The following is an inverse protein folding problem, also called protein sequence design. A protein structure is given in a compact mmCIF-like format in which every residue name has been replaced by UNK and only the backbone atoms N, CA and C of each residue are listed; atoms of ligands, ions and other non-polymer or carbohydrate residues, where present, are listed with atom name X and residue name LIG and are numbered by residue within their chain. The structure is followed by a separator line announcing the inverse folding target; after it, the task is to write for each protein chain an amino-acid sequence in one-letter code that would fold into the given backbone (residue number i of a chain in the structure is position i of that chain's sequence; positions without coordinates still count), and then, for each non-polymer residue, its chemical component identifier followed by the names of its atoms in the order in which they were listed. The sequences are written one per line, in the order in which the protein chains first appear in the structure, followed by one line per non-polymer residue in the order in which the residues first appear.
data_IF_297078794132
#
_entry.id   IF_297078794132
#
_cell.length_a   1.000
_cell.length_b   1.000
_cell.length_c   1.000
_cell.angle_alpha   90.00
_cell.angle_beta   90.00
_cell.angle_gamma   90.00
#
_symmetry.space_group_name_H-M   'P 1'
#
loop_
_entity.id
_entity.type
_entity.pdbx_description
1 polymer ?
#
# COMPACT_ATOMS: atom_id res chain seq x y z
N UNK A 1 52.56 4.25 -36.24
CA UNK A 1 51.47 3.43 -35.88
C UNK A 1 50.26 4.00 -34.99
N UNK A 2 49.36 3.47 -35.35
CA UNK A 2 48.04 4.34 -35.37
C UNK A 2 47.24 3.36 -34.28
N UNK A 3 47.09 4.25 -32.85
CA UNK A 3 45.89 3.46 -31.88
C UNK A 3 44.90 3.09 -31.56
N UNK A 4 44.26 1.94 -32.00
CA UNK A 4 42.83 2.02 -32.38
C UNK A 4 41.73 2.99 -30.77
N UNK A 5 40.97 3.39 -31.43
CA UNK A 5 39.60 4.55 -29.84
C UNK A 5 38.85 3.36 -29.87
N UNK A 6 39.09 3.27 -28.49
CA UNK A 6 37.89 1.81 -27.76
C UNK A 6 36.74 2.78 -28.08
N UNK A 7 35.87 1.77 -28.14
CA UNK A 7 34.29 1.53 -28.41
C UNK A 7 33.70 2.11 -27.16
N UNK A 8 33.12 2.98 -27.16
CA UNK A 8 31.91 3.00 -25.61
C UNK A 8 30.49 2.24 -25.76
N UNK A 9 30.04 1.22 -24.88
CA UNK A 9 29.36 0.59 -24.43
C UNK A 9 27.76 1.43 -24.65
N UNK A 10 27.28 1.18 -25.57
CA UNK A 10 26.08 1.64 -26.01
C UNK A 10 25.11 1.28 -25.12
N UNK A 11 24.41 2.40 -24.62
CA UNK A 11 22.93 2.45 -23.48
C UNK A 11 21.66 1.27 -23.82
N UNK A 12 22.10 0.77 -23.15
CA UNK A 12 20.33 -0.11 -22.99
C UNK A 12 18.92 0.48 -23.42
N UNK A 13 18.34 0.33 -24.09
CA UNK A 13 17.09 0.91 -24.47
C UNK A 13 16.48 1.04 -23.39
N UNK A 14 16.04 2.20 -22.69
CA UNK A 14 14.91 2.14 -22.57
C UNK A 14 13.66 1.93 -22.86
N UNK A 15 13.19 0.83 -22.28
CA UNK A 15 11.37 0.57 -22.88
C UNK A 15 10.39 1.87 -22.17
N UNK A 16 10.26 1.97 -23.86
CA UNK A 16 9.10 3.14 -22.97
C UNK A 16 7.84 2.56 -22.57
N UNK A 17 7.18 2.91 -22.13
CA UNK A 17 6.27 2.76 -20.94
C UNK A 17 4.94 2.92 -22.26
N UNK A 18 4.03 1.68 -22.34
CA UNK A 18 3.19 1.47 -22.93
C UNK A 18 1.94 3.22 -23.25
N UNK A 19 1.28 3.25 -24.36
CA UNK A 19 0.12 4.35 -23.68
C UNK A 19 -1.03 3.97 -22.62
N UNK A 20 -1.43 5.20 -22.34
CA UNK A 20 -2.35 5.06 -20.65
C UNK A 20 -3.46 4.08 -21.05
N UNK A 21 -3.53 3.50 -20.47
CA UNK A 21 -4.69 2.90 -20.10
C UNK A 21 -5.93 3.64 -20.06
N UNK A 22 -7.01 4.31 -20.75
CA UNK A 22 -8.17 4.87 -20.36
C UNK A 22 -9.16 4.71 -19.28
N UNK A 23 -8.76 4.39 -18.29
CA UNK A 23 -9.84 4.02 -16.98
C UNK A 23 -9.31 4.18 -15.95
N UNK A 24 -10.14 4.54 -15.16
CA UNK A 24 -9.83 4.71 -13.49
C UNK A 24 -8.62 3.62 -13.02
N UNK A 25 -7.53 3.95 -12.55
CA UNK A 25 -6.70 3.53 -11.73
C UNK A 25 -7.04 2.21 -11.11
N UNK A 26 -6.36 1.43 -11.09
CA UNK A 26 -6.23 -0.35 -10.17
C UNK A 26 -5.54 0.30 -8.45
N UNK A 27 -6.55 0.28 -7.72
CA UNK A 27 -6.35 0.81 -6.42
C UNK A 27 -5.94 -0.72 -5.62
N UNK A 28 -4.92 -0.83 -4.72
CA UNK A 28 -4.44 -2.02 -4.02
C UNK A 28 -4.26 -1.52 -2.69
N UNK A 29 -4.74 -2.01 -1.26
CA UNK A 29 -4.38 -1.85 -0.71
C UNK A 29 -3.74 -2.54 0.11
N UNK A 30 -2.63 -2.15 0.87
CA UNK A 30 -1.85 -3.20 1.80
C UNK A 30 -1.97 -3.05 3.05
N UNK A 31 -2.52 -3.62 3.89
CA UNK A 31 -3.20 -3.27 5.39
C UNK A 31 -2.51 -4.38 5.60
N UNK A 32 -3.00 -3.79 7.76
CA UNK A 32 -2.05 -4.99 8.24
C UNK A 32 -0.85 -4.33 9.83
N UNK A 33 -1.30 -4.86 10.64
CA UNK A 33 -0.36 -4.16 12.04
C UNK A 33 0.89 -4.04 11.91
N UNK A 34 2.15 -3.46 13.00
CA UNK A 34 3.20 -3.22 13.07
C UNK A 34 4.42 -4.18 12.96
N UNK A 35 4.80 -3.91 11.57
CA UNK A 35 6.30 -5.14 11.74
C UNK A 35 5.51 -6.45 10.78
N UNK A 36 4.45 -5.81 9.82
CA UNK A 36 4.28 -7.21 8.88
C UNK A 36 4.81 -7.09 7.51
N UNK A 37 5.65 -6.57 7.37
CA UNK A 37 6.44 -5.58 6.04
C UNK A 37 5.54 -5.43 5.09
N UNK A 38 4.54 -4.80 5.31
CA UNK A 38 3.79 -3.97 4.77
C UNK A 38 4.69 -3.03 3.02
N UNK A 39 5.41 -2.14 3.73
CA UNK A 39 6.14 -1.38 3.10
C UNK A 39 7.24 -1.91 2.24
N UNK A 40 7.59 -2.95 2.20
CA UNK A 40 8.38 -3.19 1.56
C UNK A 40 7.49 -4.06 0.70
N UNK A 41 6.27 -5.30 1.42
CA UNK A 41 5.36 -5.66 0.17
C UNK A 41 4.58 -4.55 -0.89
N UNK A 42 4.28 -3.09 -0.35
CA UNK A 42 3.72 -2.51 -1.06
C UNK A 42 4.62 -2.32 -2.38
N UNK A 43 5.86 -1.89 -2.23
CA UNK A 43 6.70 -1.56 -2.88
C UNK A 43 7.28 -2.58 -3.76
N UNK A 44 7.53 -3.79 -3.26
CA UNK A 44 8.09 -5.26 -3.74
C UNK A 44 7.09 -5.36 -5.22
N UNK A 45 5.93 -5.16 -4.66
CA UNK A 45 4.68 -5.90 -5.47
C UNK A 45 4.13 -4.17 -6.70
N UNK A 46 4.56 -2.95 -6.54
CA UNK A 46 4.71 -2.42 -7.28
C UNK A 46 5.44 -2.30 -8.23
N UNK A 47 6.56 -2.91 -8.14
CA UNK A 47 7.30 -2.97 -8.94
C UNK A 47 7.33 -4.49 -10.05
N UNK A 48 6.88 -5.28 -9.26
CA UNK A 48 6.75 -6.71 -10.20
C UNK A 48 5.07 -6.29 -10.85
N UNK A 49 4.53 -5.62 -10.46
CA UNK A 49 3.31 -5.85 -11.76
C UNK A 49 3.54 -4.64 -12.61
N UNK A 50 4.45 -3.37 -12.85
CA UNK A 50 4.97 -2.79 -13.65
C UNK A 50 5.96 -3.34 -14.53
N UNK A 51 6.51 -4.74 -13.87
CA UNK A 51 7.85 -5.41 -15.03
C UNK A 51 6.75 -6.64 -15.71
N UNK A 52 5.79 -7.33 -15.22
CA UNK A 52 4.70 -8.43 -15.64
C UNK A 52 3.56 -7.81 -16.69
N UNK A 53 2.96 -6.08 -16.38
CA UNK A 53 2.02 -5.77 -17.51
C UNK A 53 2.71 -4.82 -18.21
N UNK A 54 3.87 -4.36 -17.73
CA UNK A 54 4.03 -3.17 -18.54
C UNK A 54 3.75 -1.78 -17.98
N UNK A 55 2.41 -1.95 -17.65
CA UNK A 55 1.74 -0.51 -16.97
C UNK A 55 2.70 0.70 -16.23
N UNK A 56 1.98 1.13 -16.12
CA UNK A 56 2.52 2.42 -15.15
C UNK A 56 2.04 2.01 -13.71
N UNK A 57 2.89 1.58 -12.87
CA UNK A 57 2.57 1.54 -11.37
C UNK A 57 3.39 2.01 -10.29
N UNK A 58 2.89 2.21 -9.37
CA UNK A 58 3.90 3.19 -8.34
C UNK A 58 2.92 2.59 -7.20
N UNK A 59 4.07 2.89 -5.97
CA UNK A 59 3.37 3.06 -4.59
C UNK A 59 2.73 4.06 -4.40
N UNK A 60 2.34 4.15 -2.78
CA UNK A 60 1.96 5.24 -2.36
C UNK A 60 2.64 5.12 -0.21
N UNK A 61 3.67 5.56 -0.39
CA UNK A 61 4.12 5.63 1.39
C UNK A 61 3.17 5.92 2.18
N UNK A 62 3.03 5.31 3.76
CA UNK A 62 2.74 5.45 4.51
C UNK A 62 3.06 6.93 4.80
N UNK A 63 1.39 7.79 4.97
CA UNK A 63 1.49 8.96 5.10
C UNK A 63 2.45 9.31 7.12
N UNK A 64 1.59 8.68 7.48
CA UNK A 64 1.91 8.48 9.13
C UNK A 64 2.84 8.40 9.70
N UNK A 65 3.47 7.54 9.17
CA UNK A 65 4.84 7.19 9.45
C UNK A 65 5.92 8.44 8.92
N UNK A 66 5.70 9.52 7.83
CA UNK A 66 6.97 10.60 7.32
C UNK A 66 6.13 11.38 8.43
N UNK A 67 4.99 11.46 8.50
CA UNK A 67 4.19 12.97 9.35
C UNK A 67 5.42 12.69 10.71
N UNK A 68 5.27 11.23 11.17
CA UNK A 68 5.93 11.37 12.86
C UNK A 68 7.69 11.63 12.35
N UNK A 69 8.06 11.46 11.75
CA UNK A 69 9.21 11.70 10.98
C UNK A 69 9.54 12.68 10.51
N UNK A 70 9.06 14.01 10.05
CA UNK A 70 9.33 15.06 10.13
C UNK A 70 8.32 15.90 11.46
N UNK A 71 7.79 15.70 12.69
CA UNK A 71 7.29 16.35 13.25
C UNK A 71 7.98 15.33 14.99
N UNK A 72 8.82 14.34 14.90
CA UNK A 72 9.68 14.06 15.57
C UNK A 72 8.86 13.49 16.43
N UNK A 73 7.38 13.10 16.51
CA UNK A 73 6.98 12.56 17.40
C UNK A 73 6.04 12.06 16.99
N UNK A 74 4.66 11.26 17.71
CA UNK A 74 3.55 10.56 17.19
C UNK A 74 2.95 12.01 17.28
N UNK A 75 1.38 11.98 16.39
CA UNK A 75 0.24 12.25 16.33
C UNK A 75 -1.15 12.25 17.21
N UNK A 76 -1.24 13.23 17.90
CA UNK A 76 -2.25 13.95 18.55
C UNK A 76 -3.57 13.47 18.32
N UNK A 77 -4.89 13.21 19.02
CA UNK A 77 -6.19 12.85 18.53
C UNK A 77 -6.71 13.59 17.43
N UNK A 78 -6.26 14.95 17.66
CA UNK A 78 -6.95 16.01 16.48
C UNK A 78 -6.05 16.33 15.31
N UNK A 79 -5.02 15.49 15.51
CA UNK A 79 -4.14 15.41 14.15
C UNK A 79 -4.45 14.13 13.16
N UNK A 80 -5.36 13.53 13.68
CA UNK A 80 -5.49 11.74 12.84
C UNK A 80 -6.52 12.22 11.65
N UNK A 81 -7.61 12.98 11.62
CA UNK A 81 -8.13 13.88 10.81
C UNK A 81 -7.55 13.96 9.41
N UNK A 82 -6.22 15.12 9.88
CA UNK A 82 -5.92 15.49 8.43
C UNK A 82 -4.58 14.30 8.36
N UNK A 83 -4.20 13.57 9.08
CA UNK A 83 -3.34 12.54 8.95
C UNK A 83 -3.83 11.48 7.40
N UNK A 84 -5.56 10.82 8.23
CA UNK A 84 -6.09 10.38 6.96
C UNK A 84 -6.52 10.34 5.97
N UNK A 85 -6.94 11.99 5.64
CA UNK A 85 -7.40 13.08 4.62
C UNK A 85 -6.26 12.93 3.77
N UNK A 86 -5.19 13.38 4.39
CA UNK A 86 -3.51 13.39 3.20
C UNK A 86 -3.26 12.05 2.72
N UNK A 87 -3.65 11.02 3.94
CA UNK A 87 -3.11 9.77 2.91
C UNK A 87 -4.02 9.52 1.82
N UNK A 88 -5.32 9.67 2.25
CA UNK A 88 -6.43 9.63 0.94
C UNK A 88 -6.04 10.36 -0.45
N UNK A 89 -6.01 11.62 -0.47
CA UNK A 89 -5.33 12.31 -1.57
C UNK A 89 -3.79 11.88 -2.05
N UNK A 90 -2.95 11.40 -1.26
CA UNK A 90 -2.06 10.75 -1.86
C UNK A 90 -2.16 9.92 -3.22
N UNK A 91 -3.03 8.87 -2.03
CA UNK A 91 -3.63 7.95 -3.45
C UNK A 91 -4.28 8.22 -4.29
N UNK A 92 -4.90 9.56 -4.31
CA UNK A 92 -6.27 9.86 -5.48
C UNK A 92 -5.07 10.33 -6.13
N UNK A 93 -4.14 11.64 -6.01
CA UNK A 93 -2.96 11.98 -6.95
C UNK A 93 -2.31 11.19 -7.83
N UNK A 94 -1.73 10.18 -7.53
CA UNK A 94 -1.04 8.93 -8.09
C UNK A 94 -1.85 7.87 -8.74
N UNK A 95 -3.01 8.01 -8.36
CA UNK A 95 -4.18 7.68 -9.44
C UNK A 95 -4.43 8.50 -10.85
N UNK A 96 -4.35 9.28 -10.72
CA UNK A 96 -4.42 10.46 -11.91
C UNK A 96 -3.26 10.13 -12.64
N UNK A 97 -2.30 9.59 -12.44
CA UNK A 97 -0.87 9.70 -13.57
C UNK A 97 -0.53 8.13 -13.37
N UNK A 98 -0.91 6.85 -12.94
CA UNK A 98 -0.71 5.84 -12.96
C UNK A 98 -1.67 4.65 -13.38
N UNK A 99 -1.45 3.82 -13.24
CA UNK A 99 -2.66 2.47 -14.06
C UNK A 99 -3.04 1.98 -13.11
N UNK A 100 -1.93 1.53 -12.31
CA UNK A 100 -2.11 0.59 -10.89
C UNK A 100 -1.76 1.52 -9.76
N UNK A 101 -2.21 1.60 -8.58
CA UNK A 101 -1.30 2.18 -7.52
C UNK A 101 -1.61 1.14 -6.22
N UNK A 102 -0.23 0.83 -5.25
CA UNK A 102 -0.44 0.27 -4.49
C UNK A 102 -0.40 1.04 -3.39
N UNK A 103 -1.13 1.33 -2.08
CA UNK A 103 -1.28 2.06 -1.05
C UNK A 103 -0.51 1.24 -0.17
N UNK A 104 0.62 1.45 0.51
CA UNK A 104 1.11 1.42 1.68
C UNK A 104 0.35 2.13 2.71
N UNK A 105 -0.67 1.14 3.45
CA UNK A 105 -1.94 1.97 4.05
C UNK A 105 -2.70 2.55 3.09
N UNK A 106 -3.64 2.78 3.88
CA UNK A 106 -5.54 3.89 3.96
C UNK A 106 -5.95 4.46 5.13
N UNK A 107 -6.13 5.61 4.72
CA UNK A 107 -7.05 6.23 5.90
C UNK A 107 -8.14 5.13 7.33
N UNK A 108 -8.10 3.90 6.73
CA UNK A 108 -8.53 2.45 8.04
C UNK A 108 -7.53 2.22 8.35
N UNK A 109 -5.93 2.32 8.21
CA UNK A 109 -5.27 1.93 9.36
C UNK A 109 -5.00 3.55 10.23
N UNK A 110 -5.09 4.98 9.73
CA UNK A 110 -5.12 5.93 10.65
C UNK A 110 -6.08 5.45 11.46
N UNK A 111 -7.50 5.64 11.36
CA UNK A 111 -8.72 5.09 11.85
C UNK A 111 -8.67 4.36 12.84
N UNK A 112 -7.82 3.63 12.59
CA UNK A 112 -7.83 1.85 13.64
C UNK A 112 -6.81 2.21 14.52
N UNK A 113 -5.79 3.14 14.46
CA UNK A 113 -5.02 3.62 15.73
C UNK A 113 -5.41 4.93 16.18
N UNK A 114 -6.33 5.62 15.70
CA UNK A 114 -6.96 6.31 16.71
C UNK A 114 -7.73 5.63 17.15
N UNK A 115 -8.70 4.46 17.66
CA UNK A 115 -9.46 4.03 17.91
C UNK A 115 -8.65 3.59 19.01
N UNK A 116 -6.90 2.23 18.66
CA UNK A 116 -6.22 1.83 19.52
C UNK A 116 -5.89 2.76 20.59
N UNK A 117 -5.18 4.05 19.85
CA UNK A 117 -4.71 4.83 20.76
C UNK A 117 -5.68 6.01 22.39
N UNK A 118 -6.41 6.42 21.08
CA UNK A 118 -7.54 7.52 21.71
C UNK A 118 -8.80 6.74 22.37
N UNK A 119 -9.23 5.93 21.45
CA UNK A 119 -10.75 5.48 22.06
C UNK A 119 -11.42 5.93 20.93
N UNK A 120 -10.96 7.12 20.22
CA UNK A 120 -11.70 7.47 18.89
C UNK A 120 -12.01 6.76 17.81
N UNK A 121 -13.15 6.99 17.44
CA UNK A 121 -14.34 5.71 16.02
C UNK A 121 -14.07 6.82 15.30
N UNK A 122 -14.01 8.27 15.53
CA UNK A 122 -15.04 9.00 14.75
C UNK A 122 -14.43 9.01 12.99
N UNK A 123 -13.48 8.57 13.13
CA UNK A 123 -12.81 8.55 11.32
C UNK A 123 -13.25 7.07 10.78
N UNK A 124 -14.16 6.50 11.24
CA UNK A 124 -14.47 4.91 11.05
C UNK A 124 -15.27 5.22 9.74
N UNK A 125 -16.03 5.48 9.77
CA UNK A 125 -17.52 6.09 8.61
C UNK A 125 -16.22 6.30 7.15
N UNK A 126 -15.51 7.56 7.78
CA UNK A 126 -14.85 8.22 6.32
C UNK A 126 -13.94 7.22 5.50
N UNK A 127 -13.18 6.13 6.70
CA UNK A 127 -12.01 5.17 6.42
C UNK A 127 -12.69 3.77 5.57
N UNK A 128 -13.55 4.08 5.87
CA UNK A 128 -14.56 2.31 5.50
C UNK A 128 -15.36 2.42 4.34
N UNK A 129 -15.55 3.81 3.63
CA UNK A 129 -16.26 4.43 2.53
C UNK A 129 -14.67 4.92 1.80
N UNK A 130 -13.84 5.42 2.23
CA UNK A 130 -12.90 5.09 1.26
C UNK A 130 -11.72 3.81 1.02
N UNK A 131 -11.95 3.07 1.54
CA UNK A 131 -11.88 1.68 1.92
C UNK A 131 -12.43 0.75 0.59
N UNK A 132 -13.85 0.83 0.75
CA UNK A 132 -14.67 0.63 -0.40
C UNK A 132 -14.20 0.97 -1.52
N UNK A 133 -13.81 1.78 -1.91
CA UNK A 133 -13.08 2.37 -2.90
C UNK A 133 -11.56 1.68 -3.76
N UNK A 134 -11.00 0.46 -3.05
CA UNK A 134 -10.40 -0.34 -3.55
C UNK A 134 -10.35 -1.31 -4.09
N UNK A 135 -9.49 -1.65 -4.84
CA UNK A 135 -10.30 -3.03 -6.06
C UNK A 135 -9.71 -4.29 -5.37
N UNK A 136 -9.12 -4.01 -4.37
CA UNK A 136 -8.24 -4.99 -3.69
C UNK A 136 -7.84 -4.82 -2.02
N UNK A 137 -7.51 -5.22 -1.21
CA UNK A 137 -7.66 -5.33 0.15
C UNK A 137 -6.19 -6.30 0.03
N UNK A 138 -4.95 -5.90 0.54
CA UNK A 138 -4.26 -7.29 0.78
C UNK A 138 -4.24 -7.10 2.47
N UNK A 139 -4.40 -8.17 3.59
CA UNK A 139 -4.27 -7.87 4.76
C UNK A 139 -3.15 -8.87 5.33
N UNK A 140 -1.88 -8.39 5.70
CA UNK A 140 -1.12 -9.16 5.68
C UNK A 140 -0.77 -9.87 7.26
N UNK A 141 -0.57 -11.34 7.66
CA UNK A 141 -0.95 -11.95 8.73
C UNK A 141 0.63 -11.47 9.82
N UNK A 142 0.15 -11.87 11.16
CA UNK A 142 0.95 -11.92 12.01
C UNK A 142 2.07 -12.69 12.15
N UNK A 143 2.76 -12.95 10.89
CA UNK A 143 3.45 -14.30 10.78
C UNK A 143 5.49 -14.14 10.85
N UNK A 144 5.71 -12.92 11.01
CA UNK A 144 6.59 -11.87 10.90
C UNK A 144 7.24 -11.85 12.40
N UNK A 145 8.06 -11.87 13.01
CA UNK A 145 8.66 -11.36 13.92
C UNK A 145 8.72 -10.19 14.14
N UNK A 146 8.52 -9.51 15.39
CA UNK A 146 8.00 -8.32 15.80
C UNK A 146 9.73 -7.44 15.33
N UNK A 147 10.15 -6.49 14.69
CA UNK A 147 11.08 -5.33 15.34
C UNK A 147 10.95 -4.11 15.38
N UNK A 148 11.01 -3.59 16.33
CA UNK A 148 11.12 -2.41 16.37
C UNK A 148 11.43 -1.31 15.70
N UNK A 149 10.88 -0.43 15.31
CA UNK A 149 10.88 0.63 13.88
C UNK A 149 10.25 2.30 14.36
N UNK A 150 11.55 2.77 14.63
CA UNK A 150 10.72 4.13 15.15
C UNK A 150 9.81 4.50 15.99
N UNK A 151 9.74 6.00 16.14
CA UNK A 151 9.07 6.28 17.01
C UNK A 151 7.48 5.96 17.17
N UNK A 152 6.90 5.05 16.37
CA UNK A 152 5.30 4.56 16.16
C UNK A 152 4.99 3.20 16.81
N UNK A 153 5.64 2.51 17.65
CA UNK A 153 5.26 1.33 18.07
C UNK A 153 5.26 1.41 19.61
N UNK A 154 4.25 1.03 20.09
CA UNK A 154 3.83 0.49 21.15
C UNK A 154 4.38 -0.58 21.78
N UNK A 155 5.26 -1.77 20.90
CA UNK A 155 5.49 -3.29 20.90
C UNK A 155 4.79 -4.23 20.30
N UNK A 156 5.25 -5.53 20.98
CA UNK A 156 4.17 -7.13 19.96
C UNK A 156 3.10 -6.55 20.35
N UNK A 157 2.65 -6.17 21.37
CA UNK A 157 1.61 -6.51 22.21
C UNK A 157 0.08 -5.42 21.70
N UNK A 158 0.33 -4.76 20.65
CA UNK A 158 -0.58 -3.83 20.33
C UNK A 158 -0.75 -4.86 18.64
N UNK A 159 -0.28 -5.71 17.85
CA UNK A 159 -0.58 -6.15 16.77
C UNK A 159 -1.90 -6.77 16.54
N UNK A 160 -2.11 -7.82 17.52
CA UNK A 160 -3.16 -8.64 18.11
C UNK A 160 -4.44 -7.49 18.18
N UNK A 161 -4.62 -6.77 18.53
CA UNK A 161 -5.74 -5.43 18.77
C UNK A 161 -5.61 -5.01 17.71
N UNK A 162 -4.61 -4.57 16.85
CA UNK A 162 -4.74 -3.86 15.80
C UNK A 162 -5.27 -5.24 14.89
N UNK A 163 -4.86 -6.10 14.24
CA UNK A 163 -5.35 -7.05 13.47
C UNK A 163 -6.91 -7.31 13.78
N UNK A 164 -7.26 -7.53 14.82
CA UNK A 164 -8.68 -7.42 15.32
C UNK A 164 -9.54 -7.01 14.96
N UNK A 165 -9.26 -5.72 15.20
CA UNK A 165 -10.12 -4.50 14.85
C UNK A 165 -10.18 -4.32 13.04
N UNK A 166 -9.21 -4.64 12.68
CA UNK A 166 -8.99 -4.75 11.10
C UNK A 166 -9.56 -5.47 10.30
N UNK A 167 -9.62 -6.73 10.75
CA UNK A 167 -10.61 -8.06 11.01
C UNK A 167 -12.16 -7.62 11.11
N UNK A 168 -12.69 -7.24 11.63
CA UNK A 168 -14.05 -6.75 12.11
C UNK A 168 -14.87 -5.60 11.39
N UNK A 169 -13.82 -4.37 11.23
CA UNK A 169 -14.38 -3.29 10.64
C UNK A 169 -14.47 -3.70 8.95
N UNK A 170 -13.12 -4.54 8.73
CA UNK A 170 -13.56 -5.25 6.71
C UNK A 170 -14.79 -5.94 6.84
N UNK A 171 -15.22 -7.11 7.67
CA UNK A 171 -16.14 -8.03 8.11
C UNK A 171 -17.43 -7.40 8.14
N UNK A 172 -17.39 -6.60 8.67
CA UNK A 172 -18.83 -5.69 9.25
C UNK A 172 -19.20 -4.73 7.71
N UNK A 173 -18.36 -4.19 7.43
CA UNK A 173 -18.33 -3.27 6.12
C UNK A 173 -19.10 -4.26 4.88
N UNK A 174 -18.81 -5.96 5.04
CA UNK A 174 -19.02 -6.66 4.07
C UNK A 174 -17.38 -6.29 2.71
N UNK A 175 -16.60 -5.72 3.14
CA UNK A 175 -15.34 -5.40 2.25
C UNK A 175 -14.52 -6.74 2.34
N UNK A 176 -14.40 -7.35 0.97
CA UNK A 176 -13.61 -8.16 0.49
C UNK A 176 -12.07 -7.87 0.82
N UNK A 177 -11.51 -8.92 1.79
CA UNK A 177 -10.03 -9.09 1.27
C UNK A 177 -9.16 -10.51 1.49
N UNK A 178 -7.70 -10.51 1.09
CA UNK A 178 -6.87 -11.36 1.04
C UNK A 178 -5.83 -11.70 1.92
N UNK A 179 -5.85 -12.67 3.24
CA UNK A 179 -4.97 -12.37 3.60
C UNK A 179 -3.74 -12.82 3.19
N UNK A 180 -2.31 -12.22 3.32
CA UNK A 180 -1.25 -12.14 2.81
C UNK A 180 -0.05 -13.26 3.52
N UNK A 181 0.53 -13.72 3.43
CA UNK A 181 1.84 -15.15 4.40
C UNK A 181 2.73 -15.12 3.87
N UNK A 182 3.75 -15.69 4.96
CA UNK A 182 5.06 -15.98 4.61
C UNK A 182 6.09 -14.93 4.46
N UNK A 183 7.34 -15.22 3.79
CA UNK A 183 8.44 -13.99 4.15
C UNK A 183 8.87 -13.95 2.77
N UNK A 184 9.54 -12.84 2.57
CA UNK A 184 10.03 -12.36 0.96
C UNK A 184 9.35 -12.96 -0.05
N UNK A 185 9.67 -13.63 -0.86
CA UNK A 185 9.47 -14.19 -1.97
C UNK A 185 7.95 -14.91 -1.86
N UNK A 186 7.64 -15.47 -1.20
CA UNK A 186 6.60 -16.16 -0.59
C UNK A 186 5.36 -15.32 -0.30
N UNK A 187 5.48 -13.92 0.07
CA UNK A 187 4.85 -13.15 0.69
C UNK A 187 4.41 -12.73 -0.32
N UNK A 188 5.25 -12.18 -1.43
CA UNK A 188 5.37 -11.03 -2.65
C UNK A 188 4.19 -12.15 -3.41
N UNK A 189 4.63 -13.56 -3.53
CA UNK A 189 4.13 -14.36 -4.53
C UNK A 189 2.77 -14.48 -3.88
N UNK A 190 2.24 -14.72 -2.72
CA UNK A 190 0.68 -14.69 -2.07
C UNK A 190 0.07 -13.47 -2.71
N UNK A 191 0.57 -12.32 -2.35
CA UNK A 191 0.06 -11.14 -3.03
C UNK A 191 0.02 -10.82 -4.75
N UNK A 192 0.81 -11.47 -5.22
CA UNK A 192 0.73 -11.42 -6.40
C UNK A 192 -0.59 -12.71 -7.74
N UNK A 193 -0.94 -13.27 -6.67
CA UNK A 193 -1.56 -14.25 -7.13
C UNK A 193 -2.91 -14.18 -6.79
N UNK A 194 -3.03 -13.10 -5.41
CA UNK A 194 -4.28 -12.05 -5.53
C UNK A 194 -4.58 -11.06 -6.17
N UNK A 195 -3.50 -10.37 -6.93
CA UNK A 195 -3.73 -9.59 -7.72
C UNK A 195 -4.04 -9.76 -9.53
N UNK A 196 -3.91 -11.28 -9.71
CA UNK A 196 -4.34 -12.04 -10.85
C UNK A 196 -5.99 -11.96 -10.95
N UNK A 197 -6.60 -11.67 -10.00
CA UNK A 197 -8.03 -11.72 -9.67
C UNK A 197 -8.37 -10.35 -10.31
N UNK A 198 -8.06 -9.35 -10.03
CA UNK A 198 -8.38 -7.63 -10.56
C UNK A 198 -7.55 -7.23 -11.43
N UNK A 199 -6.35 -7.57 -12.04
CA UNK A 199 -6.16 -7.26 -13.11
C UNK A 199 -6.81 -7.28 -14.55
N UNK A 200 -7.60 -8.27 -14.81
CA UNK A 200 -8.29 -8.45 -16.17
C UNK A 200 -9.57 -7.32 -16.32
N UNK A 201 -9.79 -7.13 -15.25
CA UNK A 201 -10.50 -5.35 -15.01
C UNK A 201 -10.16 -4.32 -15.49
N UNK A 202 -8.45 -4.08 -15.46
CA UNK A 202 -8.48 -3.21 -16.19
C UNK A 202 -8.46 -3.26 -17.95
N UNK A 203 -8.44 -4.20 -18.71
CA UNK A 203 -8.58 -4.53 -19.96
C UNK A 203 -10.58 -4.42 -20.16
N UNK A 204 -11.05 -4.37 -19.48
CA UNK A 204 -12.38 -4.41 -19.68
C UNK A 204 -13.13 -3.29 -20.33
N UNK A 205 -12.52 -2.42 -19.63
CA UNK A 205 -12.98 -0.44 -19.39
C UNK A 205 -12.35 0.44 -20.94
N UNK A 206 -11.76 -0.75 -21.58
CA UNK A 206 -11.74 0.17 -23.02
C UNK A 206 -12.67 -0.29 -24.60
N UNK A 207 -13.98 -0.22 -23.66
CA UNK A 207 -15.31 -0.60 -24.75
C UNK A 207 -16.42 0.36 -25.10
#
# INVERSE_FOLDING_TARGET
MAVPSAASPGAAPTRQAGPPVRGAALLIAVLGAESTGKTWLAQALSEQLAHSTGLRCTWVPEWLRQWCELQGRTPVRDEQEQIALTQQARIEAAAQTHDIVVADTTALMTAVYSLQVFGDDSLRHFAIEQQGRMHLTLLTALDLPWVADGHQRDGPHVREPVDTVLLQWLTQAGLPFVRVSGQGDARLGCASRACEAVLPHLGQRVG
#
